data_IF_593921124547
#
_entry.id   IF_593921124547
#
_cell.length_a   1.000
_cell.length_b   1.000
_cell.length_c   1.000
_cell.angle_alpha   90.00
_cell.angle_beta   90.00
_cell.angle_gamma   90.00
#
_symmetry.space_group_name_H-M   'P 1'
#
loop_
_entity.id
_entity.type
_entity.pdbx_description
1 polymer ?
#
# COMPACT_ATOMS: atom_id res chain seq x y z
N UNK A 1 -21.39 -12.30 2.68
CA UNK A 1 -20.93 -10.92 2.70
C UNK A 1 -20.63 -10.50 3.79
N UNK A 2 -19.43 -9.85 4.59
CA UNK A 2 -19.70 -9.59 5.72
C UNK A 2 -19.76 -8.08 6.22
N UNK A 3 -21.09 -8.02 6.52
CA UNK A 3 -21.75 -6.73 7.09
C UNK A 3 -21.00 -6.66 8.48
N UNK A 4 -20.19 -5.51 8.53
CA UNK A 4 -19.82 -5.01 10.32
C UNK A 4 -18.82 -4.85 10.45
N UNK A 5 -18.09 -4.49 11.64
CA UNK A 5 -16.45 -4.42 11.92
C UNK A 5 -15.65 -4.91 11.02
N UNK A 6 -15.97 -5.91 10.63
CA UNK A 6 -15.23 -7.27 9.47
C UNK A 6 -15.03 -6.91 8.05
N UNK A 7 -15.89 -5.92 8.04
CA UNK A 7 -15.81 -5.38 6.21
C UNK A 7 -15.01 -4.20 6.49
N UNK A 8 -14.54 -3.39 7.30
CA UNK A 8 -13.96 -2.03 7.24
C UNK A 8 -12.35 -2.69 7.59
N UNK A 9 -12.03 -2.81 6.49
CA UNK A 9 -10.33 -3.05 6.27
C UNK A 9 -9.56 -1.66 6.07
N UNK A 10 -8.65 -1.47 6.83
CA UNK A 10 -7.58 -0.56 6.97
C UNK A 10 -6.19 -0.91 6.18
N UNK A 11 -5.29 -0.50 5.35
CA UNK A 11 -4.25 -0.54 4.20
C UNK A 11 -3.41 -0.11 5.28
N UNK A 12 -2.05 -0.66 5.33
CA UNK A 12 -0.92 0.53 5.49
C UNK A 12 0.26 0.05 5.09
N UNK A 13 1.32 0.38 5.13
CA UNK A 13 2.96 0.40 4.72
C UNK A 13 3.40 -0.79 5.52
N UNK A 14 3.99 -1.89 5.27
CA UNK A 14 4.65 -3.28 6.10
C UNK A 14 6.66 -2.70 5.97
N UNK A 15 6.88 -2.38 4.10
CA UNK A 15 7.71 -2.34 3.92
C UNK A 15 7.83 -1.19 2.37
N UNK A 16 8.37 -0.27 2.32
CA UNK A 16 9.20 0.75 1.64
C UNK A 16 10.41 0.60 1.01
N UNK A 17 10.56 1.00 0.00
CA UNK A 17 12.03 1.24 -0.47
C UNK A 17 11.98 2.88 -0.70
N UNK A 18 13.39 3.73 -0.56
CA UNK A 18 13.79 5.09 -0.34
C UNK A 18 13.26 5.79 -1.45
N UNK A 19 13.51 4.59 -2.49
CA UNK A 19 12.72 5.37 -3.92
C UNK A 19 11.60 5.27 -4.31
N UNK A 20 10.45 4.39 -3.82
CA UNK A 20 9.20 4.28 -4.07
C UNK A 20 8.31 5.17 -2.75
N UNK A 21 9.24 5.28 -1.61
CA UNK A 21 8.40 6.27 -0.40
C UNK A 21 8.36 7.77 -0.52
N UNK A 22 9.42 8.26 -2.11
CA UNK A 22 8.78 9.29 -2.72
C UNK A 22 8.24 9.70 -3.52
N UNK A 23 7.57 8.40 -4.51
CA UNK A 23 6.96 8.57 -5.46
C UNK A 23 5.64 8.15 -5.61
N UNK A 24 5.43 6.61 -4.42
CA UNK A 24 4.00 6.24 -4.14
C UNK A 24 3.46 6.49 -3.24
N UNK A 25 2.01 6.53 -3.01
CA UNK A 25 1.65 6.81 -1.79
C UNK A 25 0.37 6.20 -2.10
N UNK A 26 -0.11 5.35 -0.65
CA UNK A 26 -1.38 4.47 -0.39
C UNK A 26 -2.29 5.15 0.50
N UNK A 27 -3.44 5.40 0.05
CA UNK A 27 -4.66 5.40 0.54
C UNK A 27 -5.38 4.17 1.36
N UNK A 28 -5.12 4.99 2.70
CA UNK A 28 -5.42 3.72 4.17
C UNK A 28 -6.78 3.14 3.91
N UNK A 29 -7.94 4.52 3.76
CA UNK A 29 -8.91 3.63 3.45
C UNK A 29 -9.58 3.10 2.59
N UNK A 30 -8.88 2.97 1.34
CA UNK A 30 -9.14 2.70 0.11
C UNK A 30 -8.27 1.74 -0.37
N UNK A 31 -7.19 1.78 0.16
CA UNK A 31 -6.27 0.52 -0.19
C UNK A 31 -5.44 1.10 -1.69
N UNK A 32 -6.34 2.64 -2.60
CA UNK A 32 -5.46 3.25 -3.98
C UNK A 32 -3.91 3.16 -3.69
N UNK A 33 -3.48 3.11 -4.52
CA UNK A 33 -1.67 3.25 -5.03
C UNK A 33 -2.11 4.27 -5.99
N UNK A 34 -1.34 5.78 -5.63
CA UNK A 34 -1.30 6.70 -6.46
C UNK A 34 0.26 7.55 -6.38
N UNK A 35 0.80 7.70 -8.03
CA UNK A 35 2.11 8.85 -7.87
C UNK A 35 2.04 9.90 -7.32
N UNK A 36 2.49 10.27 -6.83
CA UNK A 36 2.92 11.92 -5.92
C UNK A 36 3.99 12.56 -7.44
N UNK A 37 5.07 12.28 -7.93
CA UNK A 37 5.17 12.53 -8.81
C UNK A 37 5.01 11.76 -10.18
N UNK A 38 6.06 12.34 -11.46
CA UNK A 38 6.12 11.20 -12.36
C UNK A 38 7.00 10.43 -12.13
N UNK A 39 7.20 9.51 -12.89
CA UNK A 39 8.07 8.56 -13.23
C UNK A 39 9.59 9.17 -14.16
N UNK A 40 10.57 8.72 -13.33
CA UNK A 40 12.01 9.12 -14.50
C UNK A 40 12.71 7.96 -14.76
N UNK A 41 12.83 7.34 -15.94
CA UNK A 41 13.22 5.87 -15.73
C UNK A 41 15.11 6.15 -15.46
N UNK A 42 15.70 7.10 -15.71
CA UNK A 42 16.78 7.39 -15.20
C UNK A 42 17.26 7.52 -13.41
N UNK A 43 15.96 7.58 -12.68
CA UNK A 43 16.36 7.75 -11.19
C UNK A 43 15.72 6.21 -10.72
N UNK A 44 15.61 5.64 -11.41
CA UNK A 44 15.04 3.97 -11.53
C UNK A 44 14.42 3.00 -11.78
N UNK A 45 14.46 1.90 -12.03
CA UNK A 45 14.18 0.71 -13.25
C UNK A 45 13.13 0.11 -12.19
N UNK A 46 13.23 -0.06 -11.03
CA UNK A 46 11.96 -0.49 -10.13
C UNK A 46 11.60 -0.02 -8.67
N UNK A 47 9.98 0.04 -8.39
CA UNK A 47 9.89 0.23 -7.38
C UNK A 47 8.89 -0.32 -6.02
N UNK A 48 9.99 -1.03 -5.61
CA UNK A 48 9.08 -2.38 -4.69
C UNK A 48 8.43 -1.19 -3.18
N UNK A 49 7.35 -2.16 -3.11
CA UNK A 49 6.42 -2.05 -1.69
C UNK A 49 5.99 -3.27 -1.23
N UNK A 50 5.29 -3.33 0.16
CA UNK A 50 4.59 -4.15 0.85
C UNK A 50 3.71 -3.77 1.47
N UNK A 51 2.09 -3.91 1.17
CA UNK A 51 1.23 -3.21 1.76
C UNK A 51 0.67 -4.41 2.73
N UNK A 52 0.10 -3.86 3.88
CA UNK A 52 -0.59 -4.89 4.70
C UNK A 52 -1.97 -4.34 5.03
N UNK A 53 -3.21 -5.15 4.58
CA UNK A 53 -4.25 -4.88 5.14
C UNK A 53 -4.78 -5.70 6.26
N UNK A 54 -5.52 -5.07 7.04
CA UNK A 54 -6.13 -5.49 8.28
C UNK A 54 -7.54 -5.01 8.76
N UNK A 55 -8.52 -6.57 9.13
CA UNK A 55 -9.76 -6.03 9.55
C UNK A 55 -9.44 -5.59 11.02
N UNK A 56 -11.03 -4.82 11.91
CA UNK A 56 -11.30 -4.35 12.94
C UNK A 56 -10.69 -5.63 13.91
N UNK A 57 -10.60 -7.26 13.78
CA UNK A 57 -10.75 -8.53 14.22
C UNK A 57 -9.21 -8.41 14.40
N UNK A 58 -7.87 -7.87 14.38
CA UNK A 58 -6.71 -8.28 14.43
C UNK A 58 -6.39 -8.85 13.32
N UNK A 59 -6.81 -9.55 12.15
CA UNK A 59 -6.57 -9.98 11.15
C UNK A 59 -5.87 -9.21 10.21
N UNK A 60 -4.30 -9.96 9.88
CA UNK A 60 -3.92 -9.03 8.46
C UNK A 60 -3.11 -10.13 7.43
N UNK A 61 -2.99 -9.23 6.39
CA UNK A 61 -2.80 -9.82 5.46
C UNK A 61 -1.40 -9.18 4.57
N UNK A 62 -0.67 -9.72 3.80
CA UNK A 62 0.38 -8.88 3.22
C UNK A 62 0.59 -8.83 1.30
N UNK A 63 0.45 -8.02 1.06
CA UNK A 63 0.68 -7.84 -0.73
C UNK A 63 1.95 -7.39 -1.06
N UNK A 64 3.10 -7.54 -1.40
CA UNK A 64 4.13 -7.19 -2.29
C UNK A 64 3.73 -5.88 -3.98
N UNK A 65 3.89 -4.88 -3.59
CA UNK A 65 3.44 -4.49 -5.42
C UNK A 65 5.39 -4.38 -5.47
N UNK A 66 5.42 -4.56 -7.16
CA UNK A 66 6.59 -4.37 -8.11
C UNK A 66 6.50 -3.25 -9.35
#
# INVERSE_FOLDING_TARGET
>A
ADEGVNGNVKYSLKKITEKASKILQLDIDRGDIKLVRSLDFEEGDSYEMVVQAHDGGALSDTAKVI
#
